data_IF_597968688970
#
_entry.id   IF_597968688970
#
_cell.length_a   1.000
_cell.length_b   1.000
_cell.length_c   1.000
_cell.angle_alpha   90.00
_cell.angle_beta   90.00
_cell.angle_gamma   90.00
#
_symmetry.space_group_name_H-M   'P 1'
#
loop_
_entity.id
_entity.type
_entity.pdbx_description
1 polymer ?
#
# COMPACT_ATOMS: atom_id res chain seq x y z
N UNK A 1 1.53 -7.22 18.18
CA UNK A 1 1.47 -5.67 19.08
C UNK A 1 0.45 -4.97 18.87
N UNK A 2 -0.21 -4.27 19.79
CA UNK A 2 -1.04 -3.20 19.47
C UNK A 2 -0.44 -2.29 18.28
N UNK A 3 -0.86 -1.94 16.91
CA UNK A 3 -0.34 -0.22 16.19
C UNK A 3 -0.21 0.35 17.22
N UNK A 4 0.96 1.55 17.17
CA UNK A 4 1.08 2.57 17.93
C UNK A 4 -0.28 3.47 17.84
N UNK A 5 -0.62 4.09 18.63
CA UNK A 5 -1.50 5.27 18.75
C UNK A 5 -0.64 6.68 18.02
N UNK A 6 -1.37 7.57 16.88
CA UNK A 6 -1.07 8.53 16.84
C UNK A 6 -2.44 9.46 17.09
N UNK A 7 -2.22 10.99 17.38
CA UNK A 7 -2.89 11.97 17.65
C UNK A 7 -3.51 12.40 15.89
N UNK A 8 -5.16 12.77 16.18
CA UNK A 8 -5.29 13.26 15.01
C UNK A 8 -4.70 14.23 14.28
N UNK A 9 -4.61 14.22 12.90
CA UNK A 9 -3.46 14.97 11.93
C UNK A 9 -3.97 16.27 11.86
N UNK A 10 -2.78 17.41 12.10
CA UNK A 10 -3.09 18.31 12.65
C UNK A 10 -3.64 19.21 11.28
N UNK A 11 -4.73 19.88 11.21
CA UNK A 11 -5.84 20.50 10.23
C UNK A 11 -4.57 21.67 9.67
N UNK A 12 -3.80 22.16 9.80
CA UNK A 12 -2.89 23.29 9.75
C UNK A 12 -1.92 22.54 8.40
N UNK A 13 -1.90 20.80 8.21
CA UNK A 13 -1.30 20.37 7.62
C UNK A 13 -2.18 19.64 6.42
N UNK A 14 -3.72 19.96 6.36
CA UNK A 14 -4.62 19.71 4.85
C UNK A 14 -4.25 20.50 4.16
N UNK A 15 -4.16 22.03 4.29
CA UNK A 15 -4.45 23.25 3.22
C UNK A 15 -3.20 23.20 2.54
N UNK A 16 -3.63 22.95 1.43
CA UNK A 16 -2.63 23.31 0.09
C UNK A 16 -1.59 24.72 0.29
N UNK A 17 -0.73 24.91 0.61
CA UNK A 17 0.08 25.76 0.71
C UNK A 17 0.65 26.46 -0.50
N UNK A 18 0.55 27.76 -0.81
CA UNK A 18 0.55 28.85 -1.91
C UNK A 18 2.13 29.23 -2.34
N UNK A 19 2.61 28.02 -3.02
CA UNK A 19 1.51 28.35 -4.98
C UNK A 19 1.70 26.66 -4.83
N UNK A 20 0.75 26.39 -5.79
CA UNK A 20 0.03 24.84 -5.70
C UNK A 20 1.73 24.14 -6.54
N UNK A 21 2.43 23.49 -5.59
CA UNK A 21 3.13 22.43 -5.70
C UNK A 21 3.03 21.27 -5.35
N UNK A 22 3.73 20.12 -5.88
CA UNK A 22 3.14 19.00 -5.87
C UNK A 22 3.03 18.32 -4.27
N UNK A 23 3.08 19.27 -3.87
CA UNK A 23 2.61 18.88 -1.90
C UNK A 23 1.38 19.19 -1.93
N UNK A 24 -0.06 19.24 -2.69
CA UNK A 24 -1.15 19.41 -2.60
C UNK A 24 -1.13 17.57 -2.35
N UNK A 25 -1.11 16.78 -2.98
CA UNK A 25 -1.38 15.34 -3.14
C UNK A 25 -0.78 14.78 -1.46
N UNK A 26 0.01 15.70 -1.03
CA UNK A 26 1.01 14.75 0.25
C UNK A 26 -0.70 15.51 1.67
N UNK A 27 -0.60 16.76 1.43
CA UNK A 27 -1.72 17.25 2.01
C UNK A 27 -3.04 16.60 1.76
N UNK A 28 -3.37 16.16 1.02
CA UNK A 28 -4.71 15.62 0.38
C UNK A 28 -5.00 13.83 1.09
N UNK A 29 -4.05 13.36 1.05
CA UNK A 29 -3.23 11.99 1.53
C UNK A 29 -3.42 11.90 2.87
N UNK A 30 -2.90 13.21 3.83
CA UNK A 30 -2.84 13.55 4.95
C UNK A 30 -4.57 14.09 5.75
N UNK A 31 -5.33 14.91 4.75
CA UNK A 31 -6.66 14.83 5.24
C UNK A 31 -7.78 13.28 5.14
N UNK A 32 -7.28 12.51 3.92
CA UNK A 32 -7.97 11.40 4.03
C UNK A 32 -7.36 10.31 4.91
N UNK A 33 -6.32 10.39 5.80
CA UNK A 33 -5.96 9.92 6.96
C UNK A 33 -7.01 10.27 8.18
N UNK A 34 -6.74 11.90 8.12
CA UNK A 34 -7.66 13.20 9.21
C UNK A 34 -8.95 12.16 9.40
N UNK A 35 -9.79 11.90 8.60
CA UNK A 35 -10.81 11.91 8.12
C UNK A 35 -11.27 10.57 8.61
N UNK A 36 -10.38 9.27 8.45
CA UNK A 36 -10.95 7.79 8.93
C UNK A 36 -10.81 8.13 10.13
N UNK A 37 -12.21 7.49 10.86
CA UNK A 37 -12.96 7.99 11.67
C UNK A 37 -13.32 6.29 12.50
N UNK A 38 -13.66 5.00 11.39
CA UNK A 38 -14.76 3.90 12.25
C UNK A 38 -13.71 3.03 12.78
N UNK A 39 -12.55 3.00 12.87
CA UNK A 39 -11.55 1.98 13.78
C UNK A 39 -11.27 2.59 14.79
N UNK A 40 -10.94 2.28 15.79
CA UNK A 40 -9.96 2.66 17.06
C UNK A 40 -8.72 2.19 16.71
N UNK A 41 -8.58 0.48 16.23
CA UNK A 41 -7.61 -0.04 15.54
C UNK A 41 -6.65 0.58 14.54
N UNK A 42 -5.21 1.40 14.74
CA UNK A 42 -4.16 1.49 13.91
C UNK A 42 -5.03 3.14 13.35
N UNK A 43 -5.96 4.23 13.89
CA UNK A 43 -6.58 4.90 13.79
C UNK A 43 -5.40 6.02 13.10
N UNK A 44 -5.53 6.97 11.82
CA UNK A 44 -4.65 7.88 11.68
C UNK A 44 -3.08 7.23 11.46
N UNK A 45 -2.99 5.98 11.19
CA UNK A 45 -1.96 5.60 10.23
C UNK A 45 -2.16 4.91 9.35
N UNK A 46 -1.09 4.86 7.98
CA UNK A 46 -1.38 4.25 6.91
C UNK A 46 0.03 2.74 6.60
N UNK A 47 -0.34 2.04 6.13
CA UNK A 47 0.64 0.61 5.97
C UNK A 47 -0.09 -0.62 6.15
N UNK A 48 0.40 -1.72 5.74
CA UNK A 48 0.01 -3.12 5.88
C UNK A 48 0.29 -3.92 7.07
N UNK A 49 -0.91 -5.31 7.19
CA UNK A 49 -0.47 -5.99 7.62
C UNK A 49 0.81 -7.16 6.93
N UNK A 50 1.18 -7.93 7.47
CA UNK A 50 2.56 -8.21 6.75
C UNK A 50 2.63 -9.47 7.51
N UNK A 51 2.43 -10.93 6.49
CA UNK A 51 2.39 -12.13 6.97
C UNK A 51 3.70 -12.61 6.53
N UNK A 52 4.61 -13.22 7.14
CA UNK A 52 5.75 -14.20 7.46
C UNK A 52 5.36 -15.28 7.51
N UNK A 53 5.77 -16.30 6.12
CA UNK A 53 6.05 -17.65 6.19
C UNK A 53 7.24 -18.10 5.76
N UNK A 54 8.03 -17.04 6.19
CA UNK A 54 9.42 -18.52 5.76
C UNK A 54 10.54 -18.18 7.13
N UNK A 55 10.63 -19.52 8.26
CA UNK A 55 11.21 -19.79 9.06
C UNK A 55 12.36 -20.55 9.32
N UNK A 56 13.03 -20.22 8.20
CA UNK A 56 14.62 -20.91 8.79
C UNK A 56 15.89 -20.27 9.47
N UNK A 57 16.43 -20.76 10.02
CA UNK A 57 18.00 -20.02 10.96
C UNK A 57 18.21 -18.56 9.99
N UNK A 58 18.18 -19.11 8.73
CA UNK A 58 19.11 -17.85 7.88
C UNK A 58 17.61 -16.97 7.61
N UNK A 59 16.64 -17.29 7.18
CA UNK A 59 15.49 -15.89 7.50
C UNK A 59 15.37 -15.35 8.91
N UNK A 60 15.33 -16.01 9.91
CA UNK A 60 15.21 -15.36 11.13
C UNK A 60 16.41 -14.20 11.08
N UNK A 61 17.82 -14.44 10.72
CA UNK A 61 18.44 -13.60 10.75
C UNK A 61 18.24 -12.31 9.94
N UNK A 62 17.94 -12.45 9.20
CA UNK A 62 17.62 -11.51 7.60
C UNK A 62 16.59 -11.05 7.49
N UNK A 63 15.33 -11.89 8.15
CA UNK A 63 14.33 -10.92 8.29
C UNK A 63 13.90 -9.77 9.19
N UNK A 64 14.78 -9.68 10.00
CA UNK A 64 14.65 -8.20 10.96
C UNK A 64 15.33 -6.99 10.20
N UNK A 65 16.61 -7.45 9.56
CA UNK A 65 17.04 -6.43 8.29
C UNK A 65 16.14 -6.03 6.96
N UNK A 66 15.44 -7.06 6.43
CA UNK A 66 14.32 -6.56 5.65
C UNK A 66 13.43 -5.62 5.71
N UNK A 67 12.72 -5.56 7.08
CA UNK A 67 11.56 -4.89 8.16
C UNK A 67 12.39 -3.85 8.09
N UNK A 68 13.86 -3.48 8.47
CA UNK A 68 14.63 -2.15 8.88
C UNK A 68 14.33 -1.27 7.30
N UNK A 69 14.84 -2.16 5.90
CA UNK A 69 14.70 -1.60 5.14
C UNK A 69 13.86 -1.07 4.22
N UNK A 70 12.47 -2.17 4.83
CA UNK A 70 11.54 -1.70 4.32
C UNK A 70 10.64 -0.57 4.28
N UNK A 71 10.82 -0.55 6.08
CA UNK A 71 10.56 0.67 6.76
C UNK A 71 10.81 1.70 6.36
N UNK A 72 12.60 2.00 6.53
CA UNK A 72 13.36 3.40 5.27
C UNK A 72 12.59 3.86 4.13
N UNK A 73 12.82 2.51 3.64
CA UNK A 73 12.10 2.98 2.15
C UNK A 73 10.95 3.42 1.68
N UNK A 74 9.60 2.98 2.93
CA UNK A 74 8.27 2.94 2.93
C UNK A 74 8.27 4.51 3.44
N UNK A 75 9.26 5.05 4.13
CA UNK A 75 9.20 6.22 4.78
C UNK A 75 9.64 7.61 3.85
N UNK A 76 10.56 6.86 3.21
CA UNK A 76 10.92 7.85 1.89
C UNK A 76 10.18 8.36 0.98
N UNK A 77 9.22 7.54 0.54
CA UNK A 77 7.92 7.55 -0.55
C UNK A 77 6.82 8.73 -0.73
N UNK A 78 7.01 9.11 0.40
CA UNK A 78 6.18 10.71 0.38
C UNK A 78 7.25 11.78 -0.22
N UNK A 79 8.41 11.88 0.12
CA UNK A 79 9.64 12.53 -0.33
C UNK A 79 9.79 12.43 -1.41
N UNK A 80 9.46 10.96 -2.31
CA UNK A 80 10.30 11.23 -3.56
C UNK A 80 9.60 12.08 -4.95
N UNK A 81 8.50 12.89 -4.40
CA UNK A 81 7.42 14.19 -5.83
C UNK A 81 8.90 14.80 -5.35
N UNK A 82 9.51 15.53 -4.21
CA UNK A 82 9.89 16.56 -3.61
C UNK A 82 11.14 17.51 -4.66
N UNK A 83 11.88 16.69 -5.09
CA UNK A 83 13.26 16.63 -5.28
C UNK A 83 13.24 16.13 -7.18
N UNK A 84 12.74 16.59 -8.05
CA UNK A 84 12.55 16.59 -9.30
C UNK A 84 14.09 16.19 -10.08
N UNK A 85 14.59 15.41 -10.92
CA UNK A 85 15.60 15.08 -11.63
C UNK A 85 16.61 15.43 -11.05
N UNK A 86 17.59 16.72 -12.02
CA UNK A 86 19.00 16.67 -11.90
C UNK A 86 19.40 18.07 -11.80
N UNK A 87 20.28 18.79 -11.33
CA UNK A 87 21.09 19.73 -11.87
C UNK A 87 20.18 21.10 -11.38
N UNK A 88 20.74 22.45 -11.44
CA UNK A 88 20.06 23.47 -10.67
C UNK A 88 18.51 23.97 -11.16
N UNK A 89 18.47 23.59 -12.32
CA UNK A 89 17.06 24.27 -13.16
C UNK A 89 16.55 23.67 -12.04
N UNK A 90 16.31 22.37 -11.69
CA UNK A 90 15.64 21.50 -10.99
C UNK A 90 15.25 22.00 -9.47
N UNK A 91 16.74 21.88 -8.40
CA UNK A 91 17.25 23.07 -7.36
C UNK A 91 15.95 23.52 -7.42
N UNK A 92 15.48 24.87 -7.98
CA UNK A 92 14.73 25.76 -7.67
C UNK A 92 13.50 26.03 -8.03
N UNK A 93 13.31 23.92 -8.03
CA UNK A 93 11.92 23.70 -8.32
C UNK A 93 11.41 22.80 -7.19
N UNK A 94 12.26 22.34 -6.41
CA UNK A 94 12.92 21.38 -5.34
C UNK A 94 11.88 21.86 -3.95
N UNK A 95 10.70 21.32 -3.33
CA UNK A 95 10.07 21.61 -2.43
C UNK A 95 10.74 21.51 -1.22
N UNK A 96 11.11 22.49 -0.50
CA UNK A 96 11.98 22.85 0.83
C UNK A 96 11.42 22.51 1.68
N UNK A 97 9.43 22.61 2.31
CA UNK A 97 8.91 22.28 3.17
C UNK A 97 8.39 20.72 3.32
N UNK A 98 8.89 20.47 4.25
CA UNK A 98 8.79 19.05 4.11
C UNK A 98 7.81 18.30 4.99
N UNK A 99 7.43 19.07 5.74
CA UNK A 99 6.89 19.08 7.51
C UNK A 99 5.22 18.19 6.95
N UNK A 100 4.30 18.08 5.52
CA UNK A 100 3.25 17.14 5.55
C UNK A 100 4.23 16.33 5.09
N UNK A 101 5.05 15.79 4.26
CA UNK A 101 5.90 14.56 4.33
C UNK A 101 6.42 13.82 5.07
N UNK A 102 7.07 14.92 6.08
CA UNK A 102 7.14 13.90 7.16
C UNK A 102 6.33 13.33 8.35
N UNK A 103 5.19 14.30 8.31
CA UNK A 103 4.31 13.71 9.13
C UNK A 103 3.47 12.66 8.77
N UNK A 104 3.34 12.50 7.08
CA UNK A 104 3.02 10.96 6.59
C UNK A 104 3.79 9.93 6.73
N UNK A 105 5.18 10.32 6.53
CA UNK A 105 6.14 9.37 6.77
C UNK A 105 6.25 8.59 7.88
N UNK A 106 6.21 9.63 8.71
CA UNK A 106 6.08 9.70 10.07
C UNK A 106 5.00 8.45 10.77
N UNK A 107 3.51 8.49 10.01
CA UNK A 107 2.52 7.74 10.45
C UNK A 107 2.47 6.00 9.76
N UNK A 108 3.92 5.97 8.40
CA UNK A 108 3.97 4.60 8.29
C UNK A 108 3.80 3.82 9.56
N UNK A 109 3.20 2.42 9.34
CA UNK A 109 3.31 1.26 10.40
C UNK A 109 2.55 0.29 9.81
N UNK A 110 3.72 -1.23 9.69
CA UNK A 110 2.97 -2.18 8.99
C UNK A 110 2.98 -3.33 10.79
N UNK A 111 1.66 -3.79 10.60
CA UNK A 111 1.74 -4.79 11.52
C UNK A 111 2.51 -6.29 11.15
N UNK A 112 3.63 -6.74 11.40
CA UNK A 112 4.23 -8.04 11.17
C UNK A 112 3.67 -9.22 12.30
N UNK A 113 3.37 -10.21 11.46
CA UNK A 113 2.78 -11.58 12.13
C UNK A 113 3.31 -12.59 11.74
N UNK A 114 3.87 -13.14 12.84
CA UNK A 114 4.85 -14.00 13.01
C UNK A 114 4.20 -15.34 13.50
N UNK A 115 3.23 -15.85 13.22
CA UNK A 115 2.65 -17.10 13.31
C UNK A 115 3.30 -18.57 12.89
N UNK A 116 4.36 -19.23 13.22
CA UNK A 116 5.18 -20.08 12.43
C UNK A 116 4.59 -21.39 12.38
N UNK A 117 3.58 -21.69 13.70
CA UNK A 117 2.42 -23.00 13.47
C UNK A 117 2.15 -22.93 12.66
N UNK A 118 1.18 -21.81 11.88
CA UNK A 118 0.24 -21.48 11.15
C UNK A 118 0.95 -21.10 9.43
N UNK A 119 1.81 -20.84 9.50
CA UNK A 119 2.28 -19.97 8.18
C UNK A 119 3.73 -20.50 7.74
N UNK A 120 4.29 -21.40 8.44
CA UNK A 120 5.39 -21.67 7.81
C UNK A 120 5.08 -22.54 6.63
N UNK A 121 6.08 -22.40 5.50
CA UNK A 121 6.28 -22.73 4.30
C UNK A 121 4.79 -22.94 3.64
N UNK A 122 3.67 -22.18 4.06
CA UNK A 122 2.90 -21.73 2.87
C UNK A 122 3.80 -21.40 1.61
N UNK A 123 3.56 -21.62 0.42
CA UNK A 123 4.04 -21.44 -0.77
C UNK A 123 2.83 -20.10 -1.30
N UNK A 124 3.73 -19.56 -2.32
CA UNK A 124 3.00 -18.36 -3.05
C UNK A 124 2.61 -18.60 -4.28
N UNK A 125 1.66 -19.38 -4.16
CA UNK A 125 0.75 -19.55 -5.14
C UNK A 125 -0.77 -19.47 -4.91
N UNK A 126 -1.56 -20.23 -5.99
CA UNK A 126 -2.91 -19.81 -5.39
C UNK A 126 -3.57 -20.88 -4.68
N UNK A 127 -3.23 -21.60 -4.27
CA UNK A 127 -3.74 -22.36 -3.20
C UNK A 127 -2.96 -21.86 -1.67
N UNK A 128 -1.86 -21.21 -1.52
CA UNK A 128 -1.51 -20.98 -0.26
C UNK A 128 -1.78 -19.82 -0.30
N UNK A 129 -1.91 -18.70 -1.34
CA UNK A 129 -2.55 -17.49 -1.20
C UNK A 129 -4.27 -17.21 -0.44
N UNK A 130 -4.59 -18.46 -1.01
CA UNK A 130 -6.01 -18.75 -0.35
C UNK A 130 -5.72 -18.61 1.77
N UNK A 131 -5.18 -19.95 1.50
CA UNK A 131 -4.59 -20.33 2.88
C UNK A 131 -4.22 -18.82 3.43
N UNK A 132 -3.78 -18.12 3.35
CA UNK A 132 -2.58 -16.54 3.80
C UNK A 132 -4.12 -15.60 3.80
N UNK A 133 -5.22 -15.86 2.76
CA UNK A 133 -6.32 -15.06 2.74
C UNK A 133 -7.26 -15.10 3.90
N UNK A 134 -7.49 -16.71 4.14
CA UNK A 134 -8.39 -17.12 5.27
C UNK A 134 -8.00 -16.97 6.71
N UNK A 135 -6.11 -16.73 6.94
CA UNK A 135 -5.87 -17.09 7.82
C UNK A 135 -5.63 -14.92 8.75
N UNK A 136 -5.68 -14.31 7.64
CA UNK A 136 -6.05 -12.71 7.46
C UNK A 136 -7.58 -12.71 7.62
N UNK A 137 -8.61 -12.93 7.23
CA UNK A 137 -9.79 -12.46 7.68
C UNK A 137 -10.32 -12.73 9.18
N UNK A 138 -9.45 -14.39 9.45
CA UNK A 138 -9.57 -14.67 10.72
C UNK A 138 -8.95 -13.21 11.88
N UNK A 139 -7.52 -13.16 11.69
CA UNK A 139 -7.05 -12.08 12.05
C UNK A 139 -7.91 -10.99 12.32
N UNK A 140 -8.42 -10.73 11.24
CA UNK A 140 -9.15 -9.20 11.14
C UNK A 140 -10.32 -8.89 12.51
N UNK A 141 -10.78 -10.41 12.11
CA UNK A 141 -11.72 -10.88 13.25
C UNK A 141 -11.31 -10.57 14.71
N UNK A 142 -10.57 -10.96 15.06
CA UNK A 142 -9.44 -11.28 16.34
C UNK A 142 -9.20 -9.55 16.60
N UNK A 143 -8.73 -8.77 15.66
CA UNK A 143 -9.02 -7.32 16.06
C UNK A 143 -9.48 -6.34 16.44
N UNK A 144 -11.07 -7.30 16.02
CA UNK A 144 -12.31 -6.63 15.86
C UNK A 144 -13.09 -5.81 14.86
N UNK A 145 -12.33 -6.46 13.67
CA UNK A 145 -12.50 -6.22 12.55
C UNK A 145 -13.21 -6.98 11.65
N UNK A 146 -14.40 -6.85 10.88
CA UNK A 146 -15.22 -7.46 10.46
C UNK A 146 -15.16 -7.47 8.90
N UNK A 147 -14.65 -8.34 8.04
CA UNK A 147 -14.18 -8.07 6.73
C UNK A 147 -15.01 -8.67 5.80
N UNK A 148 -16.22 -9.71 6.07
CA UNK A 148 -17.65 -9.96 5.69
C UNK A 148 -18.63 -9.39 5.65
N UNK A 149 -18.69 -7.97 6.23
CA UNK A 149 -20.41 -7.10 6.11
C UNK A 149 -20.13 -6.97 4.57
N UNK A 150 -20.91 -6.50 4.46
CA UNK A 150 -20.97 -5.44 2.73
C UNK A 150 -20.82 -3.86 3.02
N UNK A 151 -19.64 -3.60 1.96
CA UNK A 151 -19.83 -2.27 1.54
C UNK A 151 -20.78 -1.73 1.81
N UNK A 152 -20.79 -0.76 2.58
CA UNK A 152 -22.34 0.42 2.55
C UNK A 152 -22.31 0.58 1.19
N UNK A 153 -23.86 0.32 0.75
CA UNK A 153 -24.49 1.26 -0.27
C UNK A 153 -24.37 2.74 0.20
N UNK A 154 -23.13 3.48 0.10
CA UNK A 154 -23.44 5.05 0.66
C UNK A 154 -24.06 5.32 -1.00
N UNK A 155 -25.31 5.89 -0.34
CA UNK A 155 -26.13 6.61 -1.58
C UNK A 155 -26.00 7.90 -2.03
N UNK A 156 -24.43 7.82 -2.36
CA UNK A 156 -23.98 8.76 -3.07
C UNK A 156 -24.06 8.74 -4.94
N UNK A 157 -24.78 8.01 -5.09
CA UNK A 157 -25.17 7.81 -6.64
C UNK A 157 -26.44 8.84 -7.03
N UNK A 158 -26.31 10.39 -6.61
CA UNK A 158 -26.65 11.34 -6.97
C UNK A 158 -26.72 11.47 -8.95
N UNK A 159 -28.20 10.82 -8.93
CA UNK A 159 -29.07 11.01 -10.43
C UNK A 159 -29.33 9.56 -10.89
N UNK A 160 -29.98 9.10 -10.46
CA UNK A 160 -32.00 9.23 -10.81
C UNK A 160 -32.65 8.02 -10.15
N UNK A 161 -33.96 9.00 -10.26
CA UNK A 161 -35.42 7.90 -9.38
C UNK A 161 -35.37 7.01 -9.50
N UNK A 162 -35.44 6.18 -8.75
CA UNK A 162 -36.37 4.59 -8.63
C UNK A 162 -36.81 4.50 -7.04
N UNK A 163 -37.34 5.02 -6.46
CA UNK A 163 -37.79 4.14 -5.55
C UNK A 163 -38.19 2.90 -5.32
N UNK A 164 -36.79 2.22 -5.05
CA UNK A 164 -36.69 0.95 -4.88
C UNK A 164 -36.41 0.89 -3.24
N UNK A 165 -37.09 0.93 -2.31
CA UNK A 165 -36.76 0.54 -1.12
C UNK A 165 -36.55 -0.94 -0.85
N UNK A 166 -35.57 -1.41 -0.79
CA UNK A 166 -34.87 -2.84 -0.68
C UNK A 166 -34.97 -3.20 0.78
N UNK A 167 -36.35 -3.96 1.56
CA UNK A 167 -36.52 -3.87 2.55
C UNK A 167 -35.41 -4.75 3.91
N UNK A 168 -34.58 -4.66 3.26
CA UNK A 168 -34.07 -6.43 3.80
C UNK A 168 -32.51 -5.23 4.48
N UNK A 169 -32.23 -4.61 4.54
CA UNK A 169 -31.45 -3.56 4.98
C UNK A 169 -31.81 -3.44 6.12
N UNK A 170 -30.80 -4.00 7.17
CA UNK A 170 -31.17 -3.24 8.79
C UNK A 170 -30.96 -2.24 9.12
N UNK A 171 -31.57 -1.14 9.14
CA UNK A 171 -30.67 0.30 9.43
C UNK A 171 -30.07 0.58 11.34
N UNK A 172 -29.68 -1.14 11.76
CA UNK A 172 -28.92 -1.06 12.79
C UNK A 172 -27.34 -1.18 12.26
N UNK A 173 -27.31 -1.71 11.47
CA UNK A 173 -25.93 -1.93 10.75
C UNK A 173 -24.82 -0.73 10.85
N UNK A 174 -24.39 -0.50 11.67
CA UNK A 174 -22.90 0.43 11.51
C UNK A 174 -22.54 0.44 10.27
N UNK A 175 -22.24 1.46 9.46
CA UNK A 175 -21.15 1.57 8.44
C UNK A 175 -20.42 0.64 8.17
N UNK A 176 -20.11 -0.15 7.13
CA UNK A 176 -18.90 -1.03 7.11
C UNK A 176 -17.67 -0.88 6.30
N UNK A 177 -17.08 0.75 6.77
CA UNK A 177 -16.06 1.33 6.00
C UNK A 177 -14.74 0.81 6.14
N UNK A 178 -14.83 -0.49 6.90
CA UNK A 178 -13.58 -1.32 7.10
C UNK A 178 -13.09 -2.28 6.47
N UNK A 179 -14.60 -2.49 5.61
CA UNK A 179 -14.47 -2.89 3.91
C UNK A 179 -13.27 -2.51 3.04
N UNK A 180 -12.96 -0.95 3.36
CA UNK A 180 -12.84 0.12 2.38
C UNK A 180 -11.42 0.41 2.53
N UNK A 181 -11.26 0.22 3.91
CA UNK A 181 -9.58 0.44 4.11
C UNK A 181 -8.73 -0.79 3.60
N UNK A 182 -7.90 -0.06 3.35
CA UNK A 182 -6.36 -1.06 2.31
C UNK A 182 -5.67 -2.04 3.57
N UNK A 183 -5.98 -1.43 4.72
CA UNK A 183 -5.31 -2.23 6.00
C UNK A 183 -5.96 -3.41 5.87
N UNK A 184 -7.38 -3.05 5.93
CA UNK A 184 -8.42 -4.38 6.48
C UNK A 184 -8.57 -5.22 5.09
N UNK A 185 -8.38 -4.70 3.89
CA UNK A 185 -8.39 -5.33 2.65
C UNK A 185 -7.29 -6.09 1.96
N UNK A 186 -6.28 -5.36 2.14
CA UNK A 186 -5.09 -6.17 1.14
C UNK A 186 -4.19 -6.54 2.42
N UNK A 187 -3.59 -7.73 2.31
CA UNK A 187 -2.20 -8.14 3.30
C UNK A 187 -0.80 -8.28 2.49
N UNK A 188 0.17 -7.67 2.61
CA UNK A 188 1.62 -8.13 2.28
C UNK A 188 2.13 -9.49 2.73
N UNK A 189 2.87 -10.36 1.75
CA UNK A 189 3.46 -12.00 2.36
C UNK A 189 4.75 -11.52 1.84
N UNK A 190 5.75 -12.30 2.75
CA UNK A 190 6.91 -12.42 2.76
C UNK A 190 7.31 -13.72 3.12
N UNK A 191 7.76 -14.48 1.38
CA UNK A 191 8.17 -15.35 1.65
C UNK A 191 9.74 -15.27 1.50
N UNK A 192 10.41 -16.54 1.19
CA UNK A 192 11.96 -16.73 0.77
C UNK A 192 12.14 -15.80 -0.36
N UNK A 193 11.84 -16.03 -1.47
CA UNK A 193 12.06 -15.29 -2.80
C UNK A 193 12.33 -13.56 -2.43
N UNK A 194 11.02 -13.00 -1.76
CA UNK A 194 10.49 -11.51 -1.16
C UNK A 194 11.55 -11.39 -0.37
N UNK A 195 11.79 -11.98 0.66
CA UNK A 195 13.00 -11.81 1.14
C UNK A 195 14.53 -11.49 1.28
N UNK A 196 14.62 -12.68 -0.02
CA UNK A 196 16.45 -12.36 -0.64
C UNK A 196 15.77 -11.04 -1.67
N UNK A 197 15.30 -10.27 -2.27
CA UNK A 197 15.05 -9.59 -2.68
C UNK A 197 15.30 -8.39 -2.14
N UNK A 198 14.57 -8.36 -1.02
CA UNK A 198 14.63 -6.97 0.03
C UNK A 198 15.79 -6.97 0.49
N UNK A 199 17.07 -7.86 0.60
CA UNK A 199 17.86 -8.28 1.28
C UNK A 199 18.92 -8.44 -0.29
N UNK A 200 18.98 -8.42 -1.04
CA UNK A 200 19.82 -8.22 -2.41
C UNK A 200 19.78 -7.03 -3.02
N UNK A 201 18.52 -6.45 -2.95
CA UNK A 201 18.25 -5.64 -4.07
C UNK A 201 17.35 -3.98 -3.41
N UNK A 202 17.36 -3.99 -2.18
CA UNK A 202 17.32 -2.83 -1.30
C UNK A 202 18.32 -2.53 -0.63
N UNK A 203 18.96 -1.37 -1.31
CA UNK A 203 20.05 -0.82 -0.42
C UNK A 203 19.64 -0.65 1.18
N UNK A 204 20.93 -0.32 2.15
CA UNK A 204 20.50 0.23 3.52
C UNK A 204 20.53 1.65 3.29
N UNK A 205 20.58 2.53 2.62
CA UNK A 205 20.15 3.50 2.95
C UNK A 205 19.52 4.23 1.54
N UNK A 206 18.44 5.02 1.92
CA UNK A 206 17.55 5.61 0.86
C UNK A 206 18.44 6.79 0.19
N UNK A 207 18.22 7.29 -1.42
CA UNK A 207 18.68 8.25 -1.68
C UNK A 207 18.68 9.70 -0.69
N UNK A 208 19.54 10.62 -0.71
CA UNK A 208 19.28 11.75 0.09
C UNK A 208 18.43 12.93 -0.57
N UNK A 209 17.34 13.50 0.80
CA UNK A 209 16.61 14.32 0.11
C UNK A 209 17.19 15.81 -0.29
N UNK A 210 17.13 15.56 -1.85
CA UNK A 210 17.73 17.02 -2.80
C UNK A 210 17.78 16.48 -3.78
N UNK A 211 17.75 17.43 -4.71
CA UNK A 211 17.79 17.15 -6.30
C UNK A 211 19.09 16.56 -6.57
N UNK A 212 19.22 15.91 -7.30
CA UNK A 212 20.49 15.02 -8.01
C UNK A 212 21.48 16.01 -8.54
N UNK A 213 22.78 16.05 -8.59
CA UNK A 213 23.98 16.61 -8.86
C UNK A 213 23.53 16.34 -9.96
N UNK A 214 23.45 15.33 -11.00
CA UNK A 214 23.64 15.15 -12.77
C UNK A 214 22.73 13.76 -13.10
N UNK A 215 22.70 13.75 -14.20
CA UNK A 215 21.87 12.78 -14.75
C UNK A 215 22.29 11.85 -14.51
N UNK A 216 23.25 10.85 -13.85
CA UNK A 216 23.96 9.38 -13.53
C UNK A 216 23.29 9.49 -12.11
N UNK A 217 23.55 10.36 -11.35
CA UNK A 217 23.12 10.30 -9.91
C UNK A 217 21.03 9.78 -9.88
N UNK A 218 20.83 10.71 -10.69
CA UNK A 218 19.40 10.96 -10.66
C UNK A 218 18.73 9.20 -11.10
N UNK A 219 19.17 8.70 -12.27
CA UNK A 219 19.17 7.53 -13.17
C UNK A 219 19.44 6.52 -12.00
N UNK A 220 20.53 6.67 -10.89
CA UNK A 220 21.02 5.55 -9.91
C UNK A 220 20.17 5.64 -8.99
N UNK A 221 19.13 6.76 -8.60
CA UNK A 221 18.53 6.77 -7.65
C UNK A 221 17.04 6.31 -8.00
N UNK A 222 16.48 6.25 -9.38
CA UNK A 222 15.54 6.13 -10.05
C UNK A 222 15.94 4.57 -10.09
N UNK A 223 16.76 3.41 -9.97
CA UNK A 223 16.93 2.38 -10.53
C UNK A 223 17.08 1.32 -8.53
N UNK A 224 17.41 2.51 -8.01
CA UNK A 224 17.79 1.40 -6.20
C UNK A 224 16.43 1.27 -5.84
N UNK A 225 16.14 -0.12 -5.36
CA UNK A 225 15.26 -0.79 -4.75
C UNK A 225 14.32 -1.17 -5.83
N UNK A 226 14.51 -1.08 -6.85
CA UNK A 226 13.21 -1.39 -8.15
C UNK A 226 13.09 -2.84 -8.48
N UNK A 227 13.87 -3.21 -7.95
CA UNK A 227 14.06 -4.82 -8.07
C UNK A 227 13.89 -5.84 -6.51
N UNK A 228 13.61 -5.22 -5.87
CA UNK A 228 13.04 -5.49 -4.19
C UNK A 228 11.35 -5.76 -4.61
N UNK A 229 10.77 -6.62 -4.42
CA UNK A 229 10.02 -6.52 -4.03
C UNK A 229 9.06 -7.78 -2.91
N UNK A 230 7.84 -6.87 -2.42
CA UNK A 230 6.40 -8.00 -2.05
C UNK A 230 5.48 -8.40 -2.40
N UNK A 231 4.93 -9.69 -1.87
CA UNK A 231 3.49 -10.12 -2.60
C UNK A 231 2.73 -9.43 -2.19
N UNK A 232 1.59 -8.67 -2.70
CA UNK A 232 0.03 -8.28 -2.10
C UNK A 232 -0.73 -8.65 -2.36
N UNK A 233 -1.51 -8.98 -1.66
CA UNK A 233 -3.22 -9.87 -1.76
C UNK A 233 -4.53 -9.27 -1.64
N UNK A 234 -5.02 -8.59 -2.69
CA UNK A 234 -6.51 -8.27 -2.49
C UNK A 234 -7.41 -9.28 -1.62
N UNK A 235 -7.48 -9.25 -0.60
CA UNK A 235 -8.37 -10.49 -0.11
C UNK A 235 -9.88 -10.40 -0.13
N UNK A 236 -10.55 -9.47 -0.98
CA UNK A 236 -11.79 -8.97 -1.18
C UNK A 236 -12.10 -9.25 -2.59
N UNK A 237 -10.69 -9.38 -3.45
CA UNK A 237 -11.04 -9.87 -4.41
C UNK A 237 -10.86 -11.08 -4.97
N UNK A 238 -10.26 -11.55 -4.07
CA UNK A 238 -10.21 -13.23 -3.92
C UNK A 238 -10.87 -14.12 -3.49
N UNK A 239 -12.15 -13.17 -3.48
CA UNK A 239 -13.43 -13.49 -2.87
C UNK A 239 -14.33 -13.77 -4.07
N UNK A 240 -14.14 -13.21 -4.87
CA UNK A 240 -15.04 -13.24 -5.95
C UNK A 240 -14.94 -14.36 -6.96
N UNK A 241 -16.58 -14.50 -7.66
CA UNK A 241 -16.25 -15.14 -8.54
C UNK A 241 -15.40 -14.90 -9.84
N UNK A 242 -14.53 -15.90 -10.14
CA UNK A 242 -13.99 -15.85 -11.20
C UNK A 242 -14.62 -15.49 -12.46
N UNK A 243 -16.17 -16.43 -12.75
CA UNK A 243 -16.73 -16.07 -13.44
C UNK A 243 -17.42 -14.59 -14.51
N UNK A 244 -17.35 -13.76 -13.01
CA UNK A 244 -17.83 -12.68 -13.23
C UNK A 244 -16.78 -11.33 -13.49
N UNK A 245 -15.57 -11.89 -13.77
CA UNK A 245 -15.08 -10.68 -14.34
C UNK A 245 -13.74 -11.07 -15.62
N UNK A 246 -13.04 -10.19 -16.19
CA UNK A 246 -12.23 -10.18 -17.62
C UNK A 246 -11.15 -10.83 -17.05
N UNK A 247 -10.70 -12.17 -17.81
CA UNK A 247 -9.72 -12.84 -17.55
C UNK A 247 -8.07 -12.30 -17.52
N UNK A 248 -7.79 -11.88 -16.19
CA UNK A 248 -6.14 -11.60 -15.81
C UNK A 248 -5.91 -11.09 -14.55
N UNK A 249 -6.50 -10.78 -13.29
CA UNK A 249 -5.98 -10.51 -12.11
C UNK A 249 -6.93 -11.55 -10.98
N UNK A 250 -6.40 -11.91 -10.49
CA UNK A 250 -6.28 -12.74 -9.44
C UNK A 250 -6.52 -12.43 -8.29
N UNK A 251 -6.14 -11.47 -7.69
CA UNK A 251 -6.26 -11.13 -6.37
C UNK A 251 -4.80 -11.04 -5.55
N UNK A 252 -4.19 -11.13 -6.54
CA UNK A 252 -2.68 -10.84 -6.35
C UNK A 252 -1.57 -10.74 -7.21
N UNK A 253 -0.53 -9.86 -6.44
CA UNK A 253 0.35 -9.32 -7.10
C UNK A 253 1.71 -8.68 -6.79
N UNK A 254 3.36 -8.69 -7.40
CA UNK A 254 4.13 -8.01 -7.11
C UNK A 254 4.40 -6.60 -6.50
N UNK A 255 4.34 -5.91 -5.73
CA UNK A 255 4.48 -4.43 -5.91
C UNK A 255 6.12 -3.96 -5.02
N UNK A 256 6.93 -3.18 -5.38
CA UNK A 256 7.87 -2.69 -4.70
C UNK A 256 8.08 -1.31 -3.69
N UNK A 257 8.86 -1.69 -2.61
CA UNK A 257 9.04 -0.82 -1.37
C UNK A 257 8.40 0.48 -1.17
N UNK A 258 8.51 1.50 -2.31
CA UNK A 258 8.55 2.73 -2.78
C UNK A 258 6.74 2.92 -3.37
N UNK A 259 6.31 1.86 -3.75
CA UNK A 259 4.73 1.53 -4.11
C UNK A 259 3.73 1.72 -3.30
N UNK A 260 4.36 1.26 -1.57
CA UNK A 260 3.25 0.99 -1.02
C UNK A 260 2.32 2.35 -0.35
N UNK A 261 2.88 3.43 -0.64
CA UNK A 261 2.00 4.64 -0.30
C UNK A 261 0.98 4.65 -1.70
N UNK A 262 1.61 4.52 -3.11
CA UNK A 262 0.27 4.52 -4.23
C UNK A 262 -0.53 3.22 -3.77
N UNK A 263 -0.32 2.35 -3.85
CA UNK A 263 -0.88 1.11 -3.44
C UNK A 263 -1.73 1.12 -1.95
N UNK A 264 -1.40 2.21 -0.93
CA UNK A 264 -2.22 2.35 0.32
C UNK A 264 -3.52 3.17 -0.66
N UNK A 265 -3.34 4.87 -1.17
CA UNK A 265 -4.02 5.64 -1.55
C UNK A 265 -4.63 5.41 -2.91
N UNK A 266 -4.05 4.91 -4.13
CA UNK A 266 -4.44 5.01 -5.35
C UNK A 266 -5.46 3.57 -5.80
N UNK A 267 -5.26 2.42 -5.41
CA UNK A 267 -5.64 0.85 -5.41
C UNK A 267 -6.72 1.16 -5.82
N UNK A 268 -8.05 0.90 -4.90
CA UNK A 268 -9.40 0.83 -5.52
C UNK A 268 -9.76 1.43 -6.88
N UNK A 269 -8.93 3.07 -7.39
CA UNK A 269 -9.43 3.47 -8.60
C UNK A 269 -8.68 2.73 -9.81
N UNK A 270 -7.38 1.82 -9.17
CA UNK A 270 -7.03 0.93 -9.97
C UNK A 270 -7.46 -0.11 -10.41
N UNK A 271 -8.34 -1.13 -9.65
CA UNK A 271 -8.93 -1.74 -10.00
C UNK A 271 -9.80 -2.20 -10.96
N UNK A 272 -11.04 -0.76 -10.38
CA UNK A 272 -12.24 -0.44 -11.39
C UNK A 272 -11.34 -0.13 -13.18
N UNK A 273 -10.01 0.01 -12.85
CA UNK A 273 -9.98 0.37 -14.36
C UNK A 273 -9.42 -1.26 -14.78
N UNK A 274 -9.32 -2.32 -14.45
CA UNK A 274 -8.17 -3.10 -14.78
C UNK A 274 -9.66 -4.12 -15.68
N UNK A 275 -10.80 -4.08 -15.06
CA UNK A 275 -12.55 -4.37 -16.23
C UNK A 275 -11.70 -4.04 -17.39
N UNK A 276 -10.79 -3.10 -17.58
CA UNK A 276 -10.93 -2.71 -19.58
C UNK A 276 -9.64 -3.80 -19.93
N UNK A 277 -10.28 -4.37 -21.26
CA UNK A 277 -8.95 -5.67 -21.54
C UNK A 277 -8.28 -5.00 -22.64
N UNK A 278 -7.70 -3.88 -22.19
CA UNK A 278 -6.50 -3.28 -23.38
C UNK A 278 -5.53 -3.06 -22.36
N UNK A 279 -5.30 -3.89 -21.01
CA UNK A 279 -4.56 -4.55 -20.36
C UNK A 279 -3.46 -5.15 -20.52
N UNK A 280 -2.04 -4.91 -21.05
CA UNK A 280 -1.18 -5.24 -20.88
C UNK A 280 -0.22 -5.22 -20.09
N UNK A 281 0.55 -6.29 -18.99
CA UNK A 281 1.66 -6.21 -18.68
C UNK A 281 3.10 -6.99 -19.76
N UNK A 282 3.86 -5.57 -19.64
CA UNK A 282 4.94 -5.65 -20.13
C UNK A 282 6.38 -5.55 -19.61
N UNK A 283 6.87 -6.05 -19.85
CA UNK A 283 8.02 -5.95 -19.39
C UNK A 283 8.64 -4.90 -20.16
N UNK A 284 9.36 -3.83 -19.29
CA UNK A 284 9.70 -1.72 -19.66
C UNK A 284 10.58 -2.41 -20.87
N UNK A 285 10.44 -2.14 -22.05
CA UNK A 285 11.15 -2.35 -23.19
C UNK A 285 12.93 -1.67 -22.56
N UNK A 286 13.53 -2.62 -22.49
CA UNK A 286 15.20 -2.38 -22.66
C UNK A 286 15.74 -2.23 -21.18
N UNK A 287 14.92 -2.70 -19.84
CA UNK A 287 15.38 -2.53 -18.56
C UNK A 287 14.98 -3.98 -18.11
N UNK A 288 15.85 -5.03 -17.97
CA UNK A 288 16.11 -6.09 -17.10
C UNK A 288 15.09 -6.47 -15.78
N UNK A 289 14.46 -6.71 -15.49
CA UNK A 289 13.82 -6.79 -14.07
C UNK A 289 13.05 -5.07 -13.58
N UNK A 290 12.15 -4.45 -14.61
CA UNK A 290 11.77 -3.45 -14.23
C UNK A 290 10.21 -3.58 -15.03
N UNK A 291 9.46 -4.23 -14.34
CA UNK A 291 8.11 -3.82 -14.78
C UNK A 291 7.51 -2.10 -14.42
N UNK A 292 6.87 -1.98 -15.65
CA UNK A 292 6.21 -0.60 -15.44
C UNK A 292 4.43 -0.49 -15.83
N UNK A 293 3.68 -0.77 -15.28
CA UNK A 293 2.20 -0.41 -15.10
C UNK A 293 2.03 0.66 -16.31
N UNK A 294 1.67 0.78 -17.56
CA UNK A 294 1.22 1.48 -18.52
C UNK A 294 0.04 1.28 -18.87
N UNK A 295 -0.66 3.02 -19.13
CA UNK A 295 -2.13 2.83 -19.81
C UNK A 295 -2.33 2.24 -21.03
#
# INVERSE_FOLDING_TARGET
MAPPTFPPVPRSLFYPRRPKTRDNETALRLEALGASRHTTYAQHLWGFTILRTVYTPESDALFPIAMRRLDAWARYSPHQGRFPKYGQAYESKAVTDGEPNEELAKRFYCDVIEDKDRLAGIQSDAEGFAKLRDYFREWLVSVGVQPDLPPNHDDDDDDDDDDTDDPDLDPALEPNESHDDPRFRSVLVVDEECLRSLIEELPDETPPLRTAVDREEWLKYLRMGKKAWLWMLDTGYMTRDESQFSPGFRGWFRLGPTELLWAWYEWKSYLHRQSDPSWKVREKDGVPGVWCYYY
#
